data_IF_442596643733
#
_entry.id   IF_442596643733
#
_cell.length_a   1.000
_cell.length_b   1.000
_cell.length_c   1.000
_cell.angle_alpha   90.00
_cell.angle_beta   90.00
_cell.angle_gamma   90.00
#
_symmetry.space_group_name_H-M   'P 1'
#
loop_
_entity.id
_entity.type
_entity.pdbx_description
1 polymer ?
#
# COMPACT_ATOMS: atom_id res chain seq x y z
N UNK A 1 17.01 24.30 20.63
CA UNK A 1 16.87 23.11 20.06
C UNK A 1 16.72 23.46 18.29
N UNK A 2 17.48 23.60 17.16
CA UNK A 2 17.02 23.91 15.89
C UNK A 2 16.06 23.06 15.36
N UNK A 3 14.74 23.55 14.58
CA UNK A 3 13.55 22.32 14.28
C UNK A 3 14.35 21.46 13.61
N UNK A 4 15.74 21.55 12.65
CA UNK A 4 16.12 20.69 12.00
C UNK A 4 16.76 19.60 13.05
N UNK A 5 16.80 20.12 13.83
CA UNK A 5 17.82 18.81 15.22
C UNK A 5 16.43 18.06 15.87
N UNK A 6 15.30 18.63 16.20
CA UNK A 6 14.24 17.79 16.60
C UNK A 6 13.67 16.56 15.54
N UNK A 7 13.63 16.97 14.51
CA UNK A 7 13.41 16.12 13.50
C UNK A 7 14.09 15.05 12.93
N UNK A 8 15.08 14.94 13.28
CA UNK A 8 16.65 13.99 12.86
C UNK A 8 16.53 13.83 14.34
N UNK A 9 16.35 13.92 15.56
CA UNK A 9 16.13 12.79 16.46
C UNK A 9 15.25 12.33 16.58
N UNK A 10 14.22 12.60 16.19
CA UNK A 10 12.52 12.01 15.99
C UNK A 10 12.74 10.43 14.93
N UNK A 11 13.38 10.53 13.78
CA UNK A 11 13.72 10.19 12.93
C UNK A 11 15.08 8.71 13.46
N UNK A 12 15.81 9.45 14.32
CA UNK A 12 16.58 8.26 14.61
C UNK A 12 16.34 7.86 15.90
N UNK A 13 15.04 8.16 16.27
CA UNK A 13 14.48 7.14 17.22
C UNK A 13 13.64 6.68 16.70
N UNK A 14 12.76 6.71 15.55
CA UNK A 14 11.91 5.26 15.17
C UNK A 14 12.78 4.61 14.30
N UNK A 15 13.99 4.71 13.57
CA UNK A 15 14.65 4.08 12.89
C UNK A 15 15.99 3.21 14.02
N UNK A 16 15.39 3.22 15.25
CA UNK A 16 16.24 2.62 16.32
C UNK A 16 16.65 1.30 15.99
N UNK A 17 17.50 0.71 16.58
CA UNK A 17 18.12 -0.93 16.43
C UNK A 17 16.69 -1.63 17.39
N UNK A 18 16.82 -2.99 17.57
CA UNK A 18 15.79 -3.57 17.88
C UNK A 18 16.01 -3.83 19.61
N UNK A 19 16.96 -3.65 19.88
CA UNK A 19 17.36 -3.97 21.39
C UNK A 19 17.24 -2.49 22.10
N UNK A 20 17.10 -1.57 21.35
CA UNK A 20 16.28 -0.44 22.23
C UNK A 20 15.02 -0.51 21.76
N UNK A 21 14.01 -1.09 21.26
CA UNK A 21 12.51 -1.60 21.21
C UNK A 21 12.53 -2.28 22.16
N UNK A 22 12.92 -2.66 23.23
CA UNK A 22 12.90 -3.81 24.40
C UNK A 22 11.55 -3.41 25.02
N UNK A 23 10.56 -4.35 25.71
CA UNK A 23 9.72 -3.84 26.74
C UNK A 23 10.08 -2.93 27.75
N UNK A 24 9.44 -1.81 28.55
CA UNK A 24 9.96 -1.62 29.59
C UNK A 24 10.94 -0.14 29.31
N UNK A 25 11.50 -0.12 27.53
CA UNK A 25 12.43 1.21 27.37
C UNK A 25 11.75 2.47 27.40
N UNK A 26 10.23 2.22 27.09
CA UNK A 26 9.56 3.44 26.73
C UNK A 26 9.40 3.15 25.06
N UNK A 27 9.89 2.78 24.41
CA UNK A 27 9.94 3.07 23.01
C UNK A 27 8.70 2.72 22.51
N UNK A 28 8.04 1.35 22.82
CA UNK A 28 6.54 0.85 22.77
C UNK A 28 5.63 1.99 22.88
N UNK A 29 5.61 1.92 23.94
CA UNK A 29 4.56 2.91 24.40
C UNK A 29 4.63 4.51 23.56
N UNK A 30 5.81 4.92 23.25
CA UNK A 30 6.17 5.96 22.31
C UNK A 30 5.78 6.20 21.06
N UNK A 31 6.10 5.03 20.18
CA UNK A 31 5.78 4.65 18.71
C UNK A 31 4.28 4.01 18.78
N UNK A 32 3.58 3.43 19.54
CA UNK A 32 2.61 3.28 20.05
C UNK A 32 1.40 4.53 19.94
N UNK A 33 1.71 5.27 20.85
CA UNK A 33 0.96 6.43 21.43
C UNK A 33 1.55 7.54 20.31
N UNK A 34 2.00 7.65 19.56
CA UNK A 34 2.46 8.69 18.23
C UNK A 34 1.94 7.52 17.01
N UNK A 35 1.70 6.70 16.81
CA UNK A 35 0.72 6.34 16.06
C UNK A 35 -1.18 6.62 15.95
N UNK A 36 -1.32 6.28 17.76
CA UNK A 36 -2.73 6.67 17.53
C UNK A 36 -2.80 8.04 18.27
N UNK A 37 -1.71 8.63 18.15
CA UNK A 37 -2.03 10.49 18.08
C UNK A 37 -2.16 10.61 16.57
N UNK A 38 -1.55 10.51 15.66
CA UNK A 38 -1.97 10.94 14.74
C UNK A 38 -2.83 10.34 13.58
N UNK A 39 -3.19 8.40 13.97
CA UNK A 39 -4.28 8.52 13.78
C UNK A 39 -5.81 9.32 14.25
N UNK A 40 -5.92 9.17 15.52
CA UNK A 40 -6.75 10.17 16.67
C UNK A 40 -6.72 11.28 15.44
N UNK A 41 -5.91 11.96 15.42
CA UNK A 41 -5.48 13.34 14.91
C UNK A 41 -6.55 13.34 13.33
N UNK A 42 -6.03 12.46 12.67
CA UNK A 42 -6.65 12.33 11.54
C UNK A 42 -7.95 11.96 11.40
N UNK A 43 -8.85 11.29 12.32
CA UNK A 43 -10.22 10.80 12.18
C UNK A 43 -11.20 12.24 12.99
N UNK A 44 -10.43 12.85 13.95
CA UNK A 44 -11.05 14.75 14.15
C UNK A 44 -11.34 15.34 13.36
N UNK A 45 -10.19 15.23 12.39
CA UNK A 45 -9.92 16.31 10.61
C UNK A 45 -10.98 15.90 9.76
N UNK A 46 -10.95 14.43 9.82
CA UNK A 46 -12.16 14.03 9.28
C UNK A 46 -13.52 13.97 9.53
N UNK A 47 -14.08 14.23 11.00
CA UNK A 47 -15.32 14.64 11.67
C UNK A 47 -15.36 15.88 11.48
N UNK A 48 -13.83 17.08 11.35
CA UNK A 48 -14.65 18.08 11.65
C UNK A 48 -15.05 18.84 9.90
N UNK A 49 -14.48 17.93 9.19
CA UNK A 49 -14.56 18.79 7.93
C UNK A 49 -14.45 17.17 6.64
N UNK A 50 -16.09 17.05 6.98
CA UNK A 50 -16.29 15.59 6.07
C UNK A 50 -16.03 15.23 4.68
N UNK A 51 -16.52 16.88 4.24
CA UNK A 51 -16.54 16.87 2.59
C UNK A 51 -15.42 17.24 2.08
N UNK A 52 -14.31 17.37 2.68
CA UNK A 52 -12.68 17.21 2.52
C UNK A 52 -12.23 16.01 2.69
N UNK A 53 -12.35 15.89 4.23
CA UNK A 53 -11.42 14.24 4.10
C UNK A 53 -12.22 13.09 4.72
N UNK A 54 -12.91 13.24 4.39
CA UNK A 54 -13.72 12.25 4.94
C UNK A 54 -14.65 10.95 3.06
N UNK A 55 -14.37 9.96 3.76
CA UNK A 55 -15.09 8.95 2.35
C UNK A 55 -15.69 8.25 2.91
N UNK A 56 -17.02 8.29 1.61
CA UNK A 56 -18.24 7.62 2.18
C UNK A 56 -18.21 6.48 2.47
N UNK A 57 -17.68 5.62 1.86
CA UNK A 57 -17.54 4.41 2.09
C UNK A 57 -17.85 3.75 3.34
N UNK A 58 -16.91 4.86 4.67
CA UNK A 58 -16.84 4.89 5.86
C UNK A 58 -17.70 4.98 6.25
N UNK A 59 -18.82 5.96 5.76
CA UNK A 59 -19.78 6.19 6.25
C UNK A 59 -20.78 5.29 7.48
N UNK A 60 -20.97 3.93 6.95
CA UNK A 60 -21.17 3.02 7.78
C UNK A 60 -20.65 3.26 9.00
N UNK A 61 -19.11 3.13 8.99
CA UNK A 61 -18.70 3.12 10.42
C UNK A 61 -18.30 3.77 11.14
N UNK A 62 -18.62 5.58 10.43
CA UNK A 62 -18.37 6.81 11.03
C UNK A 62 -19.93 6.92 11.98
N UNK A 63 -20.97 6.69 11.45
CA UNK A 63 -22.72 6.97 11.86
C UNK A 63 -22.76 5.80 12.72
N UNK A 64 -21.80 4.27 12.81
CA UNK A 64 -22.28 3.75 13.78
C UNK A 64 -21.98 4.69 15.61
N UNK A 65 -22.93 4.24 15.98
CA UNK A 65 -22.82 5.03 17.86
C UNK A 65 -21.81 4.58 18.57
N UNK A 66 -21.08 3.71 18.08
CA UNK A 66 -19.87 3.70 18.95
C UNK A 66 -18.30 4.41 18.52
N UNK A 67 -18.67 4.70 17.50
CA UNK A 67 -17.03 5.49 16.63
C UNK A 67 -16.94 6.42 17.05
N UNK A 68 -17.70 7.52 17.54
CA UNK A 68 -16.97 8.67 18.84
C UNK A 68 -16.32 8.03 20.03
N UNK A 69 -16.65 6.78 20.38
CA UNK A 69 -16.45 6.70 21.59
C UNK A 69 -15.01 5.50 21.24
N UNK A 70 -14.84 5.00 20.36
CA UNK A 70 -13.60 4.56 19.91
C UNK A 70 -12.14 5.45 19.37
N UNK A 71 -12.95 7.09 18.58
CA UNK A 71 -12.15 7.99 18.30
C UNK A 71 -11.75 8.50 19.97
N UNK A 72 -12.71 8.61 20.79
CA UNK A 72 -11.93 9.02 22.20
C UNK A 72 -11.49 8.21 23.10
N UNK A 73 -11.82 7.13 22.87
CA UNK A 73 -10.50 6.17 23.63
C UNK A 73 -9.03 6.09 22.80
N UNK A 74 -8.94 6.26 21.69
CA UNK A 74 -7.81 5.87 20.80
C UNK A 74 -6.97 7.57 21.42
N UNK A 75 -7.65 8.47 21.41
CA UNK A 75 -6.78 9.50 21.92
C UNK A 75 -6.46 9.72 23.20
N UNK A 76 -7.24 8.97 23.89
CA UNK A 76 -6.74 8.62 25.94
C UNK A 76 -5.72 7.58 25.91
N UNK A 77 -6.01 6.41 25.34
CA UNK A 77 -5.14 5.64 25.35
C UNK A 77 -3.44 5.95 24.82
N UNK A 78 -3.75 7.23 23.19
CA UNK A 78 -1.95 7.87 22.90
C UNK A 78 -1.80 8.66 24.00
N UNK A 79 -2.81 9.81 24.96
CA UNK A 79 -2.13 10.44 25.86
C UNK A 79 -1.37 9.71 27.08
N UNK A 80 -2.23 8.39 27.33
CA UNK A 80 -1.61 7.63 28.50
C UNK A 80 -0.15 7.17 28.05
N UNK A 81 0.01 6.27 26.75
CA UNK A 81 1.20 5.78 26.35
C UNK A 81 2.51 6.82 25.73
N UNK A 82 1.84 8.27 25.87
CA UNK A 82 2.62 9.37 25.13
C UNK A 82 3.64 9.88 26.72
N UNK A 83 2.75 9.97 27.91
CA UNK A 83 2.85 10.03 29.04
C UNK A 83 4.09 8.99 29.85
N UNK A 84 3.51 7.77 29.80
CA UNK A 84 4.93 6.29 29.62
C UNK A 84 5.44 6.76 29.00
N UNK A 85 6.03 7.06 27.94
CA UNK A 85 6.79 7.09 27.00
C UNK A 85 7.95 8.56 27.52
N UNK A 86 7.47 9.65 28.15
CA UNK A 86 7.96 10.74 28.52
C UNK A 86 8.46 10.07 30.01
N UNK A 87 8.19 9.12 30.87
CA UNK A 87 8.78 8.91 32.24
C UNK A 87 10.15 8.08 31.70
N UNK A 88 9.52 6.72 30.85
CA UNK A 88 10.19 5.79 30.98
C UNK A 88 11.64 6.02 29.78
N UNK A 89 11.30 6.75 28.75
CA UNK A 89 12.18 7.25 27.60
C UNK A 89 13.40 7.91 28.11
N UNK A 90 15.05 7.80 28.14
CA UNK A 90 15.30 8.45 28.22
C UNK A 90 15.86 10.32 26.83
N UNK A 91 15.16 9.80 25.86
CA UNK A 91 15.00 10.90 24.73
C UNK A 91 13.55 11.15 24.51
N UNK A 92 13.09 12.32 25.03
CA UNK A 92 11.48 12.91 24.94
C UNK A 92 11.26 13.10 23.86
N UNK A 93 11.56 13.07 22.78
CA UNK A 93 11.14 13.52 21.21
C UNK A 93 9.72 12.56 20.98
N UNK A 94 10.11 11.44 20.99
CA UNK A 94 9.13 10.34 20.28
C UNK A 94 7.55 10.77 21.77
N UNK A 95 7.15 10.44 22.45
CA UNK A 95 6.43 10.69 23.94
C UNK A 95 5.86 12.25 23.38
N UNK A 96 6.86 13.67 23.44
CA UNK A 96 6.20 14.94 23.49
C UNK A 96 5.90 14.85 21.96
N UNK A 97 6.02 14.26 21.05
CA UNK A 97 5.76 14.47 19.67
C UNK A 97 4.15 13.91 19.46
N UNK A 98 4.28 12.90 20.85
CA UNK A 98 2.60 12.06 20.07
C UNK A 98 1.67 12.84 20.97
N UNK A 99 2.18 13.58 22.64
CA UNK A 99 1.37 13.99 23.32
C UNK A 99 1.09 15.55 22.47
N UNK A 100 1.85 16.38 21.62
CA UNK A 100 1.66 17.38 21.13
C UNK A 100 0.37 17.21 19.49
N UNK A 101 0.93 16.29 19.37
CA UNK A 101 0.08 15.78 18.23
C UNK A 101 -1.57 15.18 18.58
N UNK A 102 -1.75 14.40 20.00
CA UNK A 102 -2.96 14.43 20.92
C UNK A 102 -3.32 15.52 20.92
N UNK A 103 -2.96 16.53 21.73
CA UNK A 103 -3.38 17.75 22.50
C UNK A 103 -3.98 18.68 20.89
N UNK A 104 -3.21 18.81 20.22
CA UNK A 104 -3.76 19.13 19.24
C UNK A 104 -5.31 18.52 18.53
N UNK A 105 -5.53 17.25 18.40
CA UNK A 105 -6.54 17.03 18.19
C UNK A 105 -7.56 16.75 19.37
N UNK A 106 -7.48 16.88 21.06
CA UNK A 106 -8.15 17.60 21.68
C UNK A 106 -8.73 18.90 21.54
N UNK A 107 -7.46 20.08 21.14
CA UNK A 107 -8.28 21.55 20.68
C UNK A 107 -9.01 21.67 19.59
N UNK A 108 -8.87 20.75 18.75
CA UNK A 108 -9.86 20.54 17.53
C UNK A 108 -11.48 20.06 17.72
N UNK A 109 -11.41 19.88 19.31
CA UNK A 109 -12.80 19.15 19.47
C UNK A 109 -12.88 17.76 20.02
N UNK A 110 -11.83 17.33 19.31
CA UNK A 110 -11.60 15.98 20.15
C UNK A 110 -12.80 15.06 19.33
N UNK A 111 -13.31 14.00 20.18
CA UNK A 111 -14.20 12.98 19.53
C UNK A 111 -15.70 13.66 19.53
N UNK A 112 -15.82 14.81 19.99
CA UNK A 112 -16.97 15.75 19.98
C UNK A 112 -17.30 16.42 19.46
N UNK A 113 -16.31 16.68 18.14
CA UNK A 113 -16.23 17.56 17.33
C UNK A 113 -17.69 17.56 16.29
N UNK A 114 -18.15 18.72 15.74
CA UNK A 114 -19.21 18.84 14.68
C UNK A 114 -18.74 18.84 13.82
N UNK A 115 -19.54 18.89 12.50
CA UNK A 115 -18.48 19.03 11.11
C UNK A 115 -19.16 20.81 10.82
N UNK A 116 -17.63 21.03 10.68
CA UNK A 116 -17.99 22.82 9.97
C UNK A 116 -19.20 22.68 8.70
N UNK A 117 -19.81 23.52 8.27
CA UNK A 117 -20.53 23.61 6.98
C UNK A 117 -19.46 24.01 6.14
N UNK A 118 -18.81 22.82 4.93
CA UNK A 118 -18.05 23.23 4.24
C UNK A 118 -18.60 23.06 2.82
N UNK A 119 -17.99 23.62 2.10
CA UNK A 119 -18.54 23.29 0.44
C UNK A 119 -18.22 22.22 -0.23
N UNK A 120 -19.08 21.36 -0.41
CA UNK A 120 -18.98 19.76 -1.48
C UNK A 120 -18.55 20.11 -3.08
N UNK A 121 -17.58 20.06 -2.96
CA UNK A 121 -16.96 20.24 -4.44
C UNK A 121 -16.95 18.70 -5.16
N UNK A 122 -17.71 18.05 -4.39
CA UNK A 122 -17.59 15.83 -5.30
C UNK A 122 -16.46 15.49 -5.28
N UNK A 123 -15.63 16.20 -4.21
CA UNK A 123 -13.82 15.72 -4.34
C UNK A 123 -13.63 15.88 -3.09
N UNK A 124 -13.24 14.43 -2.26
CA UNK A 124 -12.77 14.33 -0.99
C UNK A 124 -11.56 13.50 -1.00
N UNK A 125 -10.81 13.95 -0.24
CA UNK A 125 -9.28 13.79 0.05
C UNK A 125 -9.37 12.05 1.09
N UNK A 126 -9.29 11.00 1.14
CA UNK A 126 -9.95 10.35 1.86
C UNK A 126 -8.82 9.77 3.27
N UNK A 127 -8.08 11.06 4.33
CA UNK A 127 -7.24 10.77 4.85
C UNK A 127 -8.15 9.75 6.46
N UNK A 128 -9.46 9.70 6.54
CA UNK A 128 -10.00 8.46 7.44
C UNK A 128 -9.47 7.14 6.76
N UNK A 129 -9.74 7.16 5.23
CA UNK A 129 -9.22 5.55 4.40
C UNK A 129 -7.82 5.42 4.71
N UNK A 130 -7.11 6.70 4.30
CA UNK A 130 -5.51 6.21 4.73
C UNK A 130 -5.53 6.32 5.97
N UNK A 131 -5.93 6.52 7.13
CA UNK A 131 -5.64 5.86 8.54
C UNK A 131 -6.26 4.84 9.13
N UNK A 132 -7.19 4.54 8.62
CA UNK A 132 -7.98 2.82 8.88
C UNK A 132 -7.13 2.06 7.83
N UNK A 133 -7.07 1.95 6.83
CA UNK A 133 -6.03 1.16 6.31
C UNK A 133 -4.26 1.37 6.40
N UNK A 134 -3.73 2.26 6.76
CA UNK A 134 -2.61 2.05 7.88
C UNK A 134 -2.36 0.90 9.05
N UNK A 135 -3.54 1.42 9.75
CA UNK A 135 -4.07 1.11 11.21
C UNK A 135 -4.18 -0.54 10.74
N UNK A 136 -4.97 -0.83 9.84
CA UNK A 136 -5.78 -2.17 9.76
C UNK A 136 -3.94 -3.57 9.32
N UNK A 137 -3.49 -2.49 7.75
CA UNK A 137 -2.63 -3.19 7.13
C UNK A 137 -1.32 -3.51 7.76
N UNK A 138 -1.27 -2.21 8.38
CA UNK A 138 -0.01 -2.21 9.76
C UNK A 138 0.03 -3.39 10.84
N UNK A 139 -1.44 -3.53 11.49
CA UNK A 139 -1.19 -4.43 12.66
C UNK A 139 -1.75 -6.21 11.79
N UNK A 140 -2.08 -5.59 10.03
CA UNK A 140 -1.91 -7.75 10.06
C UNK A 140 -0.69 -7.96 9.81
N UNK A 141 0.40 -7.29 8.97
CA UNK A 141 1.38 -7.50 8.28
C UNK A 141 2.81 -6.96 9.41
N UNK A 142 2.95 -6.39 9.96
CA UNK A 142 3.82 -5.83 11.23
C UNK A 142 3.74 -7.26 11.80
N UNK A 143 3.20 -7.71 12.83
CA UNK A 143 3.03 -8.56 13.72
C UNK A 143 3.87 -9.80 12.48
N UNK A 144 3.15 -9.79 11.19
CA UNK A 144 3.42 -11.28 10.77
C UNK A 144 4.96 -11.58 10.11
N UNK A 145 5.59 -10.73 9.59
CA UNK A 145 6.40 -10.11 9.26
C UNK A 145 7.38 -10.33 10.65
N UNK A 146 7.32 -10.00 11.79
CA UNK A 146 8.03 -10.29 13.03
C UNK A 146 7.91 -11.55 13.42
N UNK A 147 6.64 -12.59 13.32
CA UNK A 147 6.69 -14.24 13.94
C UNK A 147 7.04 -14.35 12.82
N UNK A 148 7.29 -14.15 11.83
CA UNK A 148 7.91 -15.45 10.51
C UNK A 148 8.40 -14.50 9.77
N UNK A 149 9.95 -14.06 10.27
CA UNK A 149 10.69 -13.04 8.94
C UNK A 149 11.63 -14.05 8.06
N UNK A 150 11.00 -13.43 6.90
CA UNK A 150 12.30 -13.97 5.72
C UNK A 150 13.84 -13.41 6.54
N UNK A 151 13.76 -11.65 6.49
CA UNK A 151 15.09 -11.29 6.46
C UNK A 151 15.37 -10.93 8.89
N UNK A 152 15.32 -11.66 8.78
CA UNK A 152 15.24 -11.59 10.73
C UNK A 152 16.08 -9.96 11.36
N UNK A 153 16.97 -9.56 10.47
CA UNK A 153 17.53 -8.42 10.54
C UNK A 153 16.95 -6.80 10.20
N UNK A 154 16.14 -7.21 9.25
CA UNK A 154 15.18 -6.08 8.87
C UNK A 154 14.64 -5.32 10.31
N UNK A 155 14.87 -4.04 10.14
CA UNK A 155 13.99 -3.38 11.40
C UNK A 155 12.56 -2.90 10.62
N UNK A 156 11.66 -2.55 11.22
CA UNK A 156 10.33 -2.37 11.04
C UNK A 156 9.89 -0.92 10.32
N UNK A 157 10.68 0.07 10.85
CA UNK A 157 11.14 1.24 10.04
C UNK A 157 12.59 1.00 8.87
N UNK A 158 13.01 0.55 8.22
CA UNK A 158 13.59 0.06 7.51
C UNK A 158 14.20 1.73 6.54
N UNK A 159 15.27 1.96 6.03
CA UNK A 159 15.72 2.92 5.73
C UNK A 159 14.69 3.56 4.96
N UNK A 160 13.81 3.33 3.63
CA UNK A 160 13.19 3.95 2.62
C UNK A 160 11.57 4.25 3.36
N UNK A 161 11.24 3.58 4.51
CA UNK A 161 10.35 3.60 4.88
C UNK A 161 9.38 4.43 4.82
N UNK A 162 10.08 5.83 4.52
CA UNK A 162 9.39 7.09 4.75
C UNK A 162 8.65 7.27 2.97
N UNK A 163 10.08 7.12 2.36
CA UNK A 163 9.33 7.25 1.13
C UNK A 163 8.24 6.47 1.01
N UNK A 164 8.33 5.10 1.17
CA UNK A 164 6.97 4.08 0.90
C UNK A 164 5.57 4.22 1.55
N UNK A 165 5.73 5.14 2.98
CA UNK A 165 4.85 5.46 3.62
C UNK A 165 3.97 6.88 2.98
N UNK A 166 4.56 7.97 1.92
CA UNK A 166 4.76 8.97 1.30
C UNK A 166 3.97 8.07 0.04
N UNK A 167 4.05 7.36 -0.47
CA UNK A 167 3.48 6.59 -1.30
C UNK A 167 2.10 5.51 -1.09
N UNK A 168 2.42 5.18 -0.02
CA UNK A 168 0.84 4.46 0.50
C UNK A 168 -0.06 5.84 0.55
N UNK A 169 0.51 7.24 1.49
CA UNK A 169 -0.54 8.17 1.51
C UNK A 169 -1.09 9.00 0.43
N UNK A 170 -0.36 9.14 -0.50
CA UNK A 170 -0.93 9.73 -1.68
C UNK A 170 -1.79 8.70 -2.54
N UNK A 171 -1.58 7.31 -2.62
CA UNK A 171 -2.58 6.70 -3.22
C UNK A 171 -3.71 6.20 -2.26
N UNK A 172 -3.96 6.36 -1.59
CA UNK A 172 -4.72 6.65 -0.39
C UNK A 172 -5.86 7.84 -0.55
N UNK A 173 -5.01 8.45 -0.52
CA UNK A 173 -6.09 10.41 -0.28
C UNK A 173 -6.53 10.64 -1.20
N UNK A 174 -6.07 9.90 -2.48
CA UNK A 174 -6.20 10.23 -3.84
C UNK A 174 -7.25 9.27 -4.70
N UNK A 175 -7.18 8.27 -3.67
CA UNK A 175 -8.18 6.85 -3.77
C UNK A 175 -9.40 7.20 -4.47
N UNK A 176 -10.44 8.37 -4.71
CA UNK A 176 -11.70 8.82 -5.49
C UNK A 176 -10.86 8.90 -6.90
N UNK A 177 -9.80 10.56 -6.78
CA UNK A 177 -9.71 10.45 -8.29
C UNK A 177 -8.76 8.84 -8.86
N UNK A 178 -7.95 8.61 -8.43
CA UNK A 178 -7.67 7.35 -9.20
C UNK A 178 -8.53 6.22 -9.88
N UNK A 179 -9.29 5.91 -8.45
CA UNK A 179 -10.67 5.00 -9.15
C UNK A 179 -11.79 5.90 -10.37
N UNK A 180 -12.03 6.85 -10.30
CA UNK A 180 -12.44 7.66 -10.89
C UNK A 180 -12.26 7.47 -12.43
N UNK A 181 -10.61 7.89 -12.26
CA UNK A 181 -9.48 7.57 -13.75
C UNK A 181 -9.85 6.47 -13.77
N UNK A 182 -9.46 5.34 -13.74
CA UNK A 182 -9.22 4.27 -14.20
C UNK A 182 -10.66 3.16 -14.19
N UNK A 183 -11.95 4.41 -13.70
CA UNK A 183 -12.64 3.28 -14.22
C UNK A 183 -14.19 4.31 -15.26
N UNK A 184 -13.64 5.65 -15.15
CA UNK A 184 -14.58 6.84 -15.56
C UNK A 184 -14.78 6.23 -17.22
N UNK A 185 -13.76 5.66 -18.25
CA UNK A 185 -14.40 5.11 -19.24
C UNK A 185 -15.16 4.03 -19.47
N UNK A 186 -15.75 3.13 -18.24
CA UNK A 186 -16.55 2.32 -18.35
C UNK A 186 -17.64 2.71 -18.55
N UNK A 187 -18.13 4.02 -17.75
CA UNK A 187 -20.01 4.41 -17.95
C UNK A 187 -20.11 4.75 -19.73
N UNK A 188 -18.49 5.36 -20.35
CA UNK A 188 -19.32 5.14 -22.27
C UNK A 188 -19.10 3.74 -22.47
N UNK A 189 -18.26 3.11 -22.03
CA UNK A 189 -18.39 1.45 -22.95
C UNK A 189 -19.78 1.11 -22.18
N UNK A 190 -20.40 1.17 -21.08
CA UNK A 190 -21.43 0.39 -21.50
C UNK A 190 -22.49 1.38 -21.69
N UNK A 191 -22.95 2.19 -22.03
CA UNK A 191 -23.55 3.21 -22.10
C UNK A 191 -23.33 2.85 -24.17
N UNK A 192 -22.48 2.40 -24.64
CA UNK A 192 -22.24 2.60 -26.05
C UNK A 192 -22.37 0.72 -26.47
N UNK A 193 -22.86 0.06 -25.52
CA UNK A 193 -22.43 -1.55 -25.89
C UNK A 193 -23.74 -2.10 -25.42
N UNK A 194 -24.93 -1.43 -25.68
CA UNK A 194 -26.49 -2.35 -25.10
C UNK A 194 -26.72 -3.64 -25.53
N UNK A 195 -26.11 -3.45 -26.79
CA UNK A 195 -25.97 -4.75 -27.13
C UNK A 195 -25.58 -6.17 -26.51
N UNK A 196 -25.12 -5.94 -25.94
CA UNK A 196 -24.51 -7.00 -24.74
C UNK A 196 -25.24 -6.75 -23.32
N UNK A 197 -26.04 -6.48 -23.31
CA UNK A 197 -27.01 -6.80 -22.28
C UNK A 197 -27.45 -7.96 -21.54
N UNK A 198 -28.11 -8.66 -22.67
CA UNK A 198 -28.14 -9.81 -22.00
C UNK A 198 -26.88 -10.76 -21.75
N UNK A 199 -25.94 -10.28 -22.70
CA UNK A 199 -24.51 -11.28 -22.16
C UNK A 199 -24.00 -10.87 -20.85
N UNK A 200 -24.01 -9.08 -19.90
CA UNK A 200 -24.12 -9.01 -18.77
C UNK A 200 -25.24 -9.72 -17.98
N UNK A 201 -26.23 -9.59 -18.22
CA UNK A 201 -27.23 -10.36 -17.36
C UNK A 201 -26.92 -11.63 -16.86
N UNK A 202 -26.03 -12.66 -18.07
CA UNK A 202 -25.73 -14.02 -18.18
C UNK A 202 -24.75 -13.81 -17.31
N UNK A 203 -23.63 -12.65 -17.09
CA UNK A 203 -22.07 -13.38 -16.11
C UNK A 203 -23.14 -12.58 -15.03
N UNK A 204 -23.87 -11.95 -14.77
CA UNK A 204 -24.43 -11.46 -13.34
C UNK A 204 -25.34 -13.04 -12.95
N UNK A 205 -25.82 -13.57 -13.36
CA UNK A 205 -26.67 -14.76 -12.91
C UNK A 205 -26.04 -15.61 -12.33
N UNK A 206 -23.94 -15.98 -13.14
CA UNK A 206 -23.56 -16.81 -12.60
C UNK A 206 -23.59 -16.59 -10.87
N UNK A 207 -23.13 -18.15 -10.10
CA UNK A 207 -23.12 -18.08 -8.80
C UNK A 207 -21.72 -16.68 -8.45
N UNK A 208 -21.96 -16.54 -7.21
CA UNK A 208 -21.22 -15.61 -6.94
C UNK A 208 -19.49 -15.75 -6.78
N UNK A 209 -19.62 -16.95 -5.96
CA UNK A 209 -18.14 -18.05 -6.15
C UNK A 209 -17.45 -17.98 -7.46
N UNK A 210 -18.17 -18.32 -8.48
CA UNK A 210 -18.03 -18.59 -10.01
C UNK A 210 -17.24 -17.01 -10.48
N UNK A 211 -18.24 -16.14 -10.48
CA UNK A 211 -18.28 -15.18 -10.38
C UNK A 211 -16.46 -14.20 -10.32
N UNK A 212 -16.54 -14.44 -8.95
CA UNK A 212 -15.20 -14.16 -8.11
C UNK A 212 -13.93 -15.10 -8.63
N UNK A 213 -14.10 -16.39 -9.45
CA UNK A 213 -13.01 -16.71 -10.18
C UNK A 213 -12.74 -17.21 -11.01
N UNK A 214 -13.42 -16.34 -11.86
CA UNK A 214 -13.27 -15.57 -13.39
C UNK A 214 -12.50 -14.63 -12.84
N UNK A 215 -13.01 -13.30 -12.21
CA UNK A 215 -12.46 -12.17 -12.03
C UNK A 215 -10.92 -12.65 -11.61
N UNK A 216 -10.62 -13.20 -10.79
CA UNK A 216 -9.25 -13.83 -10.27
C UNK A 216 -8.49 -14.11 -11.63
N UNK A 217 -8.91 -15.02 -12.21
CA UNK A 217 -8.33 -15.19 -13.30
C UNK A 217 -7.88 -14.50 -14.54
N UNK A 218 -8.98 -13.85 -14.54
CA UNK A 218 -8.81 -13.05 -15.49
C UNK A 218 -8.53 -11.51 -15.20
N UNK A 219 -8.20 -11.25 -13.90
CA UNK A 219 -7.28 -9.53 -13.93
C UNK A 219 -5.99 -10.61 -13.78
N UNK A 220 -5.92 -11.64 -13.17
CA UNK A 220 -4.50 -12.09 -13.01
C UNK A 220 -3.29 -12.40 -14.50
N UNK A 221 -4.27 -12.54 -15.39
CA UNK A 221 -3.88 -12.52 -17.02
C UNK A 221 -3.61 -11.46 -17.87
N UNK A 222 -4.85 -10.57 -17.45
CA UNK A 222 -4.33 -9.26 -17.63
C UNK A 222 -3.40 -8.39 -17.13
N UNK A 223 -3.17 -8.32 -15.82
CA UNK A 223 -1.96 -7.97 -14.49
C UNK A 223 -0.71 -8.86 -15.58
N UNK A 224 -0.79 -9.89 -15.47
CA UNK A 224 0.64 -10.60 -16.30
C UNK A 224 0.88 -9.63 -17.47
N UNK A 225 0.65 -9.84 -18.46
CA UNK A 225 0.06 -9.09 -19.53
C UNK A 225 1.12 -7.66 -19.30
N UNK A 226 0.07 -7.02 -18.99
CA UNK A 226 0.62 -5.79 -18.60
C UNK A 226 1.83 -5.18 -17.54
N UNK A 227 1.73 -6.10 -16.72
CA UNK A 227 3.46 -5.62 -16.11
C UNK A 227 4.56 -6.52 -16.64
N UNK A 228 3.97 -7.49 -17.47
CA UNK A 228 5.35 -7.65 -18.28
C UNK A 228 5.37 -6.76 -19.74
N UNK A 229 4.63 -6.03 -19.78
CA UNK A 229 4.68 -4.79 -20.81
C UNK A 229 5.27 -3.48 -20.16
N UNK A 230 5.28 -3.18 -19.04
CA UNK A 230 5.73 -2.61 -18.03
C UNK A 230 7.40 -2.98 -17.77
N UNK A 231 7.76 -4.01 -18.11
CA UNK A 231 9.44 -4.39 -17.75
C UNK A 231 10.07 -4.59 -19.61
N UNK A 232 9.22 -4.50 -20.38
CA UNK A 232 9.61 -4.83 -21.65
C UNK A 232 9.79 -3.59 -22.37
N UNK A 233 8.64 -2.78 -22.34
CA UNK A 233 8.71 -1.11 -23.13
C UNK A 233 9.70 -0.16 -22.04
N UNK A 234 10.87 0.48 -22.58
CA UNK A 234 11.71 1.61 -21.99
C UNK A 234 10.91 2.43 -21.21
N UNK A 235 9.95 2.84 -22.17
CA UNK A 235 8.73 3.72 -21.45
C UNK A 235 8.02 3.75 -19.97
N UNK A 236 7.74 2.54 -20.26
CA UNK A 236 6.26 2.49 -19.79
C UNK A 236 7.68 1.79 -18.00
N UNK A 237 8.61 0.81 -18.49
CA UNK A 237 9.74 0.67 -17.14
C UNK A 237 10.12 1.95 -16.86
N UNK A 238 10.33 3.25 -17.02
CA UNK A 238 10.08 4.12 -16.46
C UNK A 238 9.57 4.52 -15.05
N UNK A 239 8.23 4.18 -15.20
CA UNK A 239 7.03 4.10 -14.51
C UNK A 239 7.03 2.60 -13.30
N UNK A 240 7.82 2.24 -13.88
CA UNK A 240 8.14 0.92 -13.15
C UNK A 240 9.17 0.55 -12.01
N UNK A 241 10.53 1.01 -12.97
CA UNK A 241 10.95 1.21 -12.44
C UNK A 241 11.72 2.48 -10.98
N UNK A 242 10.52 3.25 -10.81
CA UNK A 242 9.95 3.04 -9.10
C UNK A 242 9.68 2.39 -8.23
N UNK A 243 9.02 1.21 -8.30
CA UNK A 243 8.51 0.15 -8.11
C UNK A 243 9.29 -0.45 -7.49
N UNK A 244 10.50 -0.91 -8.69
CA UNK A 244 11.58 -1.92 -8.03
C UNK A 244 12.77 -1.11 -7.93
N UNK A 245 13.24 -0.19 -7.73
CA UNK A 245 13.87 0.60 -6.67
C UNK A 245 14.48 0.35 -5.41
N UNK A 246 13.01 -0.26 -4.90
CA UNK A 246 12.90 -0.83 -3.37
C UNK A 246 14.17 -1.61 -2.89
N UNK A 247 15.17 -0.84 -2.37
CA UNK A 247 16.55 -2.08 -1.78
C UNK A 247 16.03 -3.21 -0.52
N UNK A 248 14.87 -3.08 -0.13
CA UNK A 248 14.11 -3.99 0.82
C UNK A 248 12.55 -4.24 0.72
N UNK A 249 12.36 -5.19 1.07
CA UNK A 249 11.19 -5.68 0.86
C UNK A 249 9.80 -5.86 2.23
N UNK A 250 9.37 -5.14 2.70
CA UNK A 250 7.75 -5.21 3.32
C UNK A 250 6.73 -5.01 2.91
N UNK A 251 5.56 -5.42 3.78
CA UNK A 251 3.95 -5.04 2.95
C UNK A 251 4.04 -4.01 2.56
N UNK A 252 5.14 -2.79 2.74
CA UNK A 252 5.05 -1.42 2.50
C UNK A 252 5.54 -1.03 1.57
N UNK A 253 6.32 -1.80 0.57
CA UNK A 253 7.38 -1.42 -0.21
C UNK A 253 6.47 -1.56 -1.55
N UNK A 254 5.30 -2.25 -1.48
CA UNK A 254 4.34 -2.70 -2.43
C UNK A 254 3.62 -1.36 -2.92
N UNK A 255 3.54 0.18 -1.88
CA UNK A 255 2.87 0.98 -2.04
C UNK A 255 3.98 1.98 -3.10
N UNK A 256 5.04 1.62 -2.86
CA UNK A 256 6.00 2.72 -3.75
C UNK A 256 5.68 2.17 -5.17
N UNK A 257 4.53 2.71 -6.16
CA UNK A 257 4.01 3.23 -7.85
C UNK A 257 3.92 3.94 -7.85
N UNK A 258 3.87 4.63 -8.88
CA UNK A 258 3.61 5.53 -9.68
C UNK A 258 2.37 6.02 -10.52
N UNK A 259 1.78 7.41 -9.77
CA UNK A 259 0.23 7.61 -9.88
C UNK A 259 -0.24 6.97 -11.11
N UNK A 260 0.68 7.69 -12.21
CA UNK A 260 0.40 7.13 -13.92
C UNK A 260 0.59 5.16 -13.74
N UNK A 261 1.25 4.52 -13.25
CA UNK A 261 1.18 3.09 -13.44
C UNK A 261 0.04 2.62 -12.68
N UNK A 262 -0.43 2.73 -11.04
CA UNK A 262 -1.36 2.86 -10.33
C UNK A 262 -3.02 2.84 -11.54
N UNK A 263 -3.25 3.99 -12.16
CA UNK A 263 -4.39 4.22 -12.84
C UNK A 263 -4.06 3.52 -14.02
N UNK A 264 -3.10 2.97 -14.53
CA UNK A 264 -2.99 2.22 -16.17
C UNK A 264 -3.24 0.39 -15.55
N UNK A 265 -2.39 0.29 -14.59
CA UNK A 265 -2.85 -1.31 -14.14
C UNK A 265 -4.59 -0.95 -13.39
N UNK A 266 -4.58 -0.49 -12.86
CA UNK A 266 -6.29 -0.36 -12.33
C UNK A 266 -7.14 -0.40 -13.26
N UNK A 267 -6.72 0.68 -14.35
CA UNK A 267 -7.60 0.26 -15.74
C UNK A 267 -7.54 -0.83 -16.38
N UNK A 268 -6.45 -1.28 -16.82
CA UNK A 268 -6.58 -2.59 -17.66
C UNK A 268 -7.06 -3.76 -17.00
N UNK A 269 -6.97 -3.72 -15.81
CA UNK A 269 -7.20 -5.36 -14.98
C UNK A 269 -8.66 -5.22 -14.49
N UNK A 270 -9.47 -4.00 -14.31
CA UNK A 270 -10.63 -3.69 -13.74
C UNK A 270 -11.67 -3.19 -14.69
N UNK A 271 -11.38 -2.24 -16.00
CA UNK A 271 -12.27 -1.54 -16.46
C UNK A 271 -13.09 -2.85 -17.22
N UNK A 272 -12.51 -4.13 -18.32
CA UNK A 272 -13.20 -4.93 -18.39
C UNK A 272 -14.05 -5.18 -17.39
N UNK A 273 -13.95 -6.01 -16.65
CA UNK A 273 -14.97 -6.78 -15.48
C UNK A 273 -15.57 -5.64 -15.02
N UNK A 274 -15.70 -4.50 -14.79
CA UNK A 274 -16.88 -3.86 -14.53
C UNK A 274 -17.53 -3.09 -16.00
N UNK A 275 -17.32 -4.21 -17.07
CA UNK A 275 -17.77 -3.50 -18.27
C UNK A 275 -18.59 -5.12 -18.77
N UNK A 276 -18.63 -6.09 -18.03
CA UNK A 276 -18.95 -7.49 -18.75
C UNK A 276 -20.29 -8.20 -17.71
N UNK A 277 -20.39 -7.28 -16.70
CA UNK A 277 -21.59 -7.84 -15.91
C UNK A 277 -21.51 -8.06 -14.53
N UNK A 278 -19.89 -8.73 -14.38
CA UNK A 278 -20.05 -8.97 -13.18
C UNK A 278 -20.59 -7.86 -11.85
N UNK A 279 -21.03 -8.60 -10.62
CA UNK A 279 -22.08 -8.64 -9.59
C UNK A 279 -21.09 -7.01 -8.94
N UNK A 280 -21.43 -5.85 -8.54
CA UNK A 280 -20.31 -5.03 -7.67
C UNK A 280 -20.09 -5.67 -6.03
N UNK A 281 -20.68 -6.45 -5.84
CA UNK A 281 -20.54 -7.01 -4.50
C UNK A 281 -18.76 -7.89 -4.38
N UNK A 282 -19.12 -8.78 -5.83
CA UNK A 282 -17.84 -9.68 -6.51
C UNK A 282 -16.51 -8.72 -6.68
N UNK A 283 -16.82 -7.41 -7.06
CA UNK A 283 -15.55 -6.74 -7.63
C UNK A 283 -15.04 -5.77 -6.42
N UNK A 284 -16.18 -5.68 -5.61
CA UNK A 284 -15.68 -4.81 -4.07
C UNK A 284 -14.64 -6.08 -3.24
N UNK A 285 -14.99 -7.57 -3.32
CA UNK A 285 -14.52 -8.46 -2.56
C UNK A 285 -12.99 -8.47 -3.20
N UNK A 286 -13.20 -8.55 -4.96
CA UNK A 286 -11.89 -8.66 -5.58
C UNK A 286 -10.66 -7.37 -5.37
N UNK A 287 -11.55 -6.29 -4.99
CA UNK A 287 -10.47 -5.07 -4.83
C UNK A 287 -10.03 -5.00 -3.04
N UNK A 288 -10.87 -5.74 -2.34
CA UNK A 288 -10.29 -5.59 -1.10
C UNK A 288 -9.25 -7.00 -0.89
N UNK A 289 -9.61 -8.33 -1.74
CA UNK A 289 -8.62 -9.41 -1.61
C UNK A 289 -7.45 -8.90 -1.97
N UNK A 290 -7.64 -8.46 -3.88
CA UNK A 290 -5.86 -7.74 -3.91
C UNK A 290 -5.09 -7.12 -3.73
N UNK A 291 -5.53 -6.12 -2.64
CA UNK A 291 -4.85 -5.02 -1.87
C UNK A 291 -4.16 -5.98 -0.65
N UNK A 292 -5.03 -6.53 0.22
CA UNK A 292 -4.26 -7.46 1.05
C UNK A 292 -3.34 -8.64 0.78
N UNK A 293 -3.89 -9.09 -0.24
CA UNK A 293 -3.07 -10.12 -1.28
C UNK A 293 -1.81 -9.60 -1.81
N UNK A 294 -1.33 -8.05 -3.15
CA UNK A 294 -0.51 -7.80 -2.87
C UNK A 294 0.64 -6.99 -1.70
N UNK A 295 0.02 -6.40 -0.50
CA UNK A 295 0.65 -6.36 0.23
C UNK A 295 1.24 -7.54 1.07
N UNK A 296 0.86 -9.20 0.99
CA UNK A 296 1.22 -10.29 1.35
C UNK A 296 2.44 -10.53 0.77
N UNK A 297 2.47 -10.51 -0.70
CA UNK A 297 3.61 -10.45 -1.73
C UNK A 297 5.00 -9.94 -1.50
N UNK A 298 5.05 -8.80 -1.20
CA UNK A 298 6.12 -8.01 -0.43
C UNK A 298 6.21 -8.19 0.42
N UNK A 299 5.34 -8.79 1.56
CA UNK A 299 5.93 -8.91 2.96
C UNK A 299 7.25 -9.26 3.51
N UNK A 300 7.84 -8.95 4.21
CA UNK A 300 9.19 -9.99 4.97
C UNK A 300 8.50 -10.95 5.72
N UNK A 301 7.96 -11.99 4.94
CA UNK A 301 7.53 -12.89 5.75
C UNK A 301 8.18 -13.94 4.83
N UNK A 302 8.90 -15.38 5.61
CA UNK A 302 9.15 -16.11 5.31
C UNK A 302 8.81 -17.29 5.70
N UNK A 303 9.14 -18.52 5.15
CA UNK A 303 8.22 -19.68 4.86
C UNK A 303 8.87 -20.81 3.72
N UNK A 304 8.01 -22.06 3.92
CA UNK A 304 8.86 -23.04 2.92
C UNK A 304 7.93 -23.27 1.67
N UNK A 305 7.67 -22.09 0.49
CA UNK A 305 7.40 -21.99 -0.50
C UNK A 305 7.55 -22.92 -1.69
N UNK A 306 7.74 -24.06 -1.47
CA UNK A 306 8.76 -24.86 -2.92
C UNK A 306 7.47 -25.51 -3.15
N UNK A 307 6.50 -25.73 -2.88
CA UNK A 307 4.91 -26.23 -3.24
C UNK A 307 4.33 -25.93 -3.48
N UNK A 308 3.62 -24.86 -2.43
CA UNK A 308 2.73 -23.66 -2.88
C UNK A 308 3.30 -22.90 -3.72
N UNK A 309 4.34 -22.09 -3.96
CA UNK A 309 4.71 -20.96 -5.08
C UNK A 309 4.61 -21.63 -6.42
N UNK A 310 4.42 -23.26 -6.74
CA UNK A 310 4.49 -23.12 -7.77
C UNK A 310 2.54 -23.22 -8.43
N UNK A 311 2.15 -22.87 -7.59
CA UNK A 311 0.31 -22.75 -7.93
C UNK A 311 -0.40 -21.60 -7.27
N UNK A 312 -0.10 -20.71 -6.71
CA UNK A 312 -0.17 -19.30 -6.19
C UNK A 312 0.87 -18.95 -5.90
N UNK A 313 0.95 -17.60 -6.14
CA UNK A 313 1.81 -16.36 -5.50
C UNK A 313 1.95 -16.57 -4.31
N UNK A 314 3.66 -16.12 -3.77
CA UNK A 314 4.19 -16.25 -2.56
C UNK A 314 5.13 -15.49 -2.69
N UNK A 315 5.27 -14.80 -0.98
CA UNK A 315 6.47 -14.04 -1.01
C UNK A 315 8.01 -14.47 -1.76
N UNK A 316 8.10 -15.29 -1.63
CA UNK A 316 9.34 -15.95 -2.45
C UNK A 316 8.90 -15.70 -3.81
N UNK A 317 7.83 -15.96 -4.76
CA UNK A 317 7.84 -16.12 -5.88
C UNK A 317 7.98 -14.16 -6.27
N UNK A 318 7.52 -12.98 -5.61
CA UNK A 318 7.33 -12.13 -6.01
C UNK A 318 9.02 -11.20 -5.32
N UNK A 319 9.15 -11.44 -4.04
CA UNK A 319 10.57 -11.36 -3.86
C UNK A 319 11.87 -11.38 -5.03
N UNK A 320 11.59 -12.74 -6.04
CA UNK A 320 12.69 -13.44 -6.85
C UNK A 320 12.11 -12.10 -7.97
N UNK A 321 10.84 -11.66 -8.60
CA UNK A 321 10.25 -10.44 -9.35
C UNK A 321 11.43 -9.45 -8.89
N UNK A 322 11.57 -9.13 -7.88
CA UNK A 322 11.91 -7.82 -7.26
C UNK A 322 14.02 -7.67 -7.09
N UNK A 323 14.19 -9.03 -7.60
CA UNK A 323 15.59 -9.70 -7.29
C UNK A 323 16.93 -9.06 -8.05
N UNK A 324 17.77 -8.78 -7.66
CA UNK A 324 18.51 -8.00 -8.37
C UNK A 324 19.43 -8.76 -8.93
N UNK A 325 19.82 -10.04 -9.05
CA UNK A 325 20.07 -11.31 -9.44
C UNK A 325 19.60 -11.13 -11.15
N UNK A 326 20.45 -11.58 -11.97
CA UNK A 326 20.41 -11.69 -13.16
C UNK A 326 19.83 -12.92 -13.58
N UNK A 327 19.51 -13.48 -12.78
CA UNK A 327 18.16 -14.87 -12.84
C UNK A 327 16.71 -14.18 -12.18
N UNK A 328 16.63 -13.19 -12.08
CA UNK A 328 15.67 -12.36 -11.47
C UNK A 328 15.17 -11.52 -12.29
N UNK A 329 15.93 -11.18 -13.52
CA UNK A 329 15.36 -10.08 -14.77
C UNK A 329 13.98 -10.57 -15.04
N UNK A 330 13.34 -9.77 -15.33
CA UNK A 330 11.87 -10.48 -16.18
C UNK A 330 11.23 -11.77 -16.17
N UNK A 331 10.75 -12.24 -14.93
CA UNK A 331 10.52 -13.18 -14.75
C UNK A 331 9.55 -12.85 -13.78
N UNK A 332 8.76 -13.69 -13.07
CA UNK A 332 7.29 -13.80 -12.14
C UNK A 332 6.62 -12.59 -12.37
N UNK A 333 5.62 -12.43 -13.35
CA UNK A 333 4.72 -11.20 -13.55
C UNK A 333 3.36 -11.29 -12.86
N UNK A 334 2.93 -12.83 -12.95
CA UNK A 334 1.64 -12.90 -12.55
C UNK A 334 2.11 -12.55 -10.54
N UNK A 335 0.10 -12.33 -10.18
CA UNK A 335 0.17 -11.93 -9.22
C UNK A 335 -0.65 -12.60 -7.74
N UNK A 336 -1.49 -13.57 -8.95
CA UNK A 336 -2.56 -14.98 -8.19
C UNK A 336 -1.56 -16.10 -8.70
N UNK A 337 -1.18 -16.21 -10.07
CA UNK A 337 -1.13 -17.56 -10.15
C UNK A 337 0.16 -17.35 -11.11
N UNK A 338 1.38 -18.29 -10.29
CA UNK A 338 2.21 -19.05 -11.05
C UNK A 338 2.44 -19.63 -12.67
N UNK A 339 1.27 -20.31 -12.60
CA UNK A 339 1.25 -21.25 -13.58
C UNK A 339 0.93 -20.44 -15.35
N UNK A 340 0.13 -18.93 -15.02
CA UNK A 340 0.53 -18.06 -16.24
C UNK A 340 2.43 -17.91 -16.63
N UNK A 341 2.83 -17.69 -15.20
CA UNK A 341 4.50 -17.34 -15.75
C UNK A 341 4.81 -18.90 -16.57
N UNK A 342 4.41 -20.26 -16.15
CA UNK A 342 5.26 -21.25 -16.40
C UNK A 342 4.73 -21.30 -17.99
N UNK A 343 3.14 -20.90 -18.33
CA UNK A 343 2.82 -21.08 -19.78
C UNK A 343 3.71 -20.24 -20.68
N UNK A 344 3.90 -18.76 -20.40
CA UNK A 344 4.51 -18.10 -20.82
C UNK A 344 6.29 -17.70 -20.55
N UNK A 345 6.41 -18.80 -20.19
CA UNK A 345 8.13 -19.03 -19.94
C UNK A 345 8.63 -17.62 -19.42
N UNK A 346 7.94 -17.50 -18.32
CA UNK A 346 8.75 -16.40 -16.92
C UNK A 346 9.20 -16.84 -15.91
N UNK A 347 8.52 -18.15 -15.56
CA UNK A 347 8.60 -18.92 -14.22
C UNK A 347 9.92 -18.79 -13.42
N UNK A 348 10.07 -18.05 -12.73
CA UNK A 348 11.69 -18.64 -11.96
C UNK A 348 11.23 -18.56 -9.81
N UNK A 349 11.57 -20.11 -9.59
CA UNK A 349 11.27 -20.48 -8.31
C UNK A 349 12.49 -21.38 -7.76
N UNK A 350 13.79 -20.71 -7.38
CA UNK A 350 14.66 -21.81 -7.08
C UNK A 350 14.43 -22.76 -6.18
N UNK A 351 14.34 -24.01 -5.87
CA UNK A 351 14.03 -24.55 -4.42
C UNK A 351 15.00 -24.28 -3.39
N UNK A 352 14.41 -24.04 -2.29
CA UNK A 352 14.57 -23.00 -1.18
C UNK A 352 15.65 -22.28 -0.83
N UNK A 353 15.82 -21.36 -1.84
CA UNK A 353 16.21 -20.21 -2.26
C UNK A 353 15.60 -19.01 -2.58
N UNK A 354 16.07 -17.88 -2.08
CA UNK A 354 15.57 -16.47 -2.10
C UNK A 354 16.74 -15.40 -2.41
N UNK A 355 16.10 -14.53 -3.34
CA UNK A 355 16.94 -13.45 -3.81
C UNK A 355 17.72 -12.90 -2.28
N UNK A 356 19.19 -12.44 -3.20
CA UNK A 356 19.73 -11.68 -1.82
C UNK A 356 20.11 -10.51 -1.95
N UNK A 357 19.55 -10.29 -3.12
CA UNK A 357 19.65 -8.38 -3.13
C UNK A 357 18.32 -8.30 -3.97
N UNK A 358 17.64 -6.69 -3.80
CA UNK A 358 16.81 -6.57 -4.08
C UNK A 358 17.08 -4.82 -4.96
N UNK A 359 15.85 -4.71 -5.70
CA UNK A 359 16.27 -2.72 -6.57
C UNK A 359 16.44 -3.05 -7.95
N UNK A 360 17.07 -1.68 -8.53
CA UNK A 360 17.58 -2.57 -9.88
C UNK A 360 18.62 -1.42 -10.32
N UNK A 361 19.71 -2.08 -11.12
CA UNK A 361 20.99 -1.38 -11.54
C UNK A 361 21.11 -0.14 -12.12
N UNK A 362 19.71 0.80 -12.23
CA UNK A 362 19.25 2.19 -12.66
C UNK A 362 19.44 2.93 -11.35
N UNK A 363 20.10 3.83 -11.38
CA UNK A 363 20.04 4.78 -10.33
C UNK A 363 18.84 5.84 -10.11
N UNK A 364 17.75 5.09 -9.74
CA UNK A 364 16.31 5.55 -9.65
C UNK A 364 16.79 6.96 -8.01
N UNK A 365 16.62 8.31 -8.06
CA UNK A 365 16.41 8.95 -7.57
C UNK A 365 15.76 9.13 -6.07
N UNK A 366 16.50 9.25 -4.99
CA UNK A 366 15.69 9.32 -4.01
C UNK A 366 14.85 10.50 -3.18
N UNK A 367 13.62 10.46 -3.55
CA UNK A 367 12.56 11.86 -3.31
C UNK A 367 11.48 11.69 -4.12
N UNK A 368 10.05 11.54 -3.62
CA UNK A 368 9.09 11.30 -4.29
C UNK A 368 8.87 12.24 -5.46
N UNK A 369 9.01 13.80 -5.77
CA UNK A 369 9.46 14.61 -6.64
C UNK A 369 10.14 14.57 -8.09
N UNK A 370 11.28 13.97 -7.75
CA UNK A 370 12.12 12.91 -8.44
C UNK A 370 11.50 12.06 -9.11
N UNK A 371 11.03 10.95 -8.28
CA UNK A 371 10.67 9.57 -8.97
C UNK A 371 9.48 9.78 -9.67
N UNK A 372 8.76 11.17 -9.37
CA UNK A 372 7.47 10.94 -10.19
C UNK A 372 8.31 11.87 -11.41
N UNK A 373 9.02 12.63 -11.36
CA UNK A 373 9.32 13.12 -12.86
C UNK A 373 10.50 12.00 -13.49
N UNK A 374 10.83 10.63 -12.86
CA UNK A 374 12.01 9.84 -13.41
C UNK A 374 11.47 9.27 -14.38
N UNK A 375 10.19 8.50 -14.85
CA UNK A 375 9.56 8.25 -16.37
C UNK A 375 10.13 9.09 -17.24
N UNK A 376 10.34 10.58 -17.25
CA UNK A 376 10.20 11.40 -18.41
C UNK A 376 11.64 11.78 -18.35
N UNK A 377 12.40 11.87 -17.29
CA UNK A 377 14.09 11.82 -17.27
C UNK A 377 14.73 11.36 -17.15
N UNK A 378 14.73 9.54 -17.28
CA UNK A 378 15.45 9.07 -17.72
C UNK A 378 16.14 8.83 -18.89
N UNK A 379 17.60 8.75 -18.67
CA UNK A 379 18.08 8.65 -20.06
C UNK A 379 18.46 7.07 -20.77
N UNK A 380 17.68 6.40 -20.42
CA UNK A 380 16.91 4.89 -21.13
C UNK A 380 18.28 4.19 -20.66
N UNK A 381 19.33 4.00 -20.08
CA UNK A 381 19.95 2.81 -19.93
C UNK A 381 19.81 2.37 -18.99
N UNK A 382 19.05 0.87 -18.97
CA UNK A 382 19.52 -0.37 -18.22
C UNK A 382 20.34 -0.91 -18.11
N UNK A 383 20.75 -0.77 -16.65
CA UNK A 383 22.76 -0.85 -16.61
C UNK A 383 22.17 -2.43 -16.32
N UNK A 384 23.20 -2.89 -17.86
CA UNK A 384 22.67 -4.31 -18.24
C UNK A 384 22.61 -4.76 -19.67
N UNK A 385 22.49 -4.13 -20.71
CA UNK A 385 22.56 -4.34 -22.10
C UNK A 385 23.89 -4.57 -22.13
N UNK A 386 24.72 -5.20 -22.32
CA UNK A 386 25.97 -5.50 -22.89
C UNK A 386 26.12 -4.84 -24.66
N UNK A 387 26.90 -3.83 -24.98
CA UNK A 387 26.84 -4.08 -26.36
C UNK A 387 26.74 -4.61 -26.74
N UNK A 388 25.96 -4.24 -28.32
CA UNK A 388 25.64 -5.46 -29.13
C UNK A 388 27.00 -5.40 -29.97
N UNK A 389 27.65 -6.42 -29.99
CA UNK A 389 28.71 -6.69 -30.73
C UNK A 389 28.78 -6.58 -32.48
#
# INVERSE_FOLDING_TARGET
MAKRDYLRNLMRDLESHTEVRRFGSGWLSGFFGLLFAIAGFFMVIALRFPDWFATPELDIVKNWGGFRGLVHATLLVSYGLSLLSLLLRPRKVLGLTALMIGLAAILLGGANVQPQETRDWGIFFGLDFFAVNLLVTGFMFAPLERAFPHRRAQRLFRTEWREDLFYFLVSTMFVQILSFLALAPQQFVNAHTSSWDAFRAGVAALPWIVQFLIVLVASDFAQYWYHRLFHKIPFLWGFHAVHHSASSMDWLAGSRMHLVEVVLLRSVTSLPLFTLGFSPSVMQAYIGFIYVWSSLLHANVGGNFNRLGHWIATPRFHHWHHGLEREAFDVNFAIHFPWIDKLFGTFHLPRDRWPENYGIPEDVPKNYWRQFLYPWTRTGKKTGETPAE
#
